data_IF_589692092982
#
_entry.id   IF_589692092982
#
_cell.length_a   1.000
_cell.length_b   1.000
_cell.length_c   1.000
_cell.angle_alpha   90.00
_cell.angle_beta   90.00
_cell.angle_gamma   90.00
#
_symmetry.space_group_name_H-M   'P 1'
#
loop_
_entity.id
_entity.type
_entity.pdbx_description
1 polymer ?
#
# COMPACT_ATOMS: atom_id res chain seq x y z
N UNK A 1 44.23 12.38 -1.62
CA UNK A 1 44.04 11.17 -0.62
C UNK A 1 43.44 11.50 0.92
N UNK A 2 42.11 11.24 1.30
CA UNK A 2 41.58 11.36 2.41
C UNK A 2 42.20 10.24 3.41
N UNK A 3 42.60 10.13 4.31
CA UNK A 3 42.85 9.41 4.97
C UNK A 3 41.69 8.72 5.56
N UNK A 4 41.19 7.66 5.28
CA UNK A 4 40.01 7.14 5.97
C UNK A 4 40.17 6.19 6.95
N UNK A 5 40.36 7.13 8.42
CA UNK A 5 40.36 6.37 9.58
C UNK A 5 40.00 5.03 9.45
N UNK A 6 40.49 4.19 10.45
CA UNK A 6 40.27 2.37 10.61
C UNK A 6 38.62 2.60 10.84
N UNK A 7 37.72 1.80 9.75
CA UNK A 7 36.07 1.87 9.94
C UNK A 7 36.24 0.64 10.83
N UNK A 8 35.44 1.10 12.02
CA UNK A 8 35.80 0.03 13.24
C UNK A 8 34.08 -0.18 12.79
N UNK A 9 33.49 -1.83 12.81
CA UNK A 9 32.64 -1.99 12.62
C UNK A 9 32.41 -3.17 14.00
N UNK A 10 31.41 -2.67 15.00
CA UNK A 10 30.83 -2.85 16.08
C UNK A 10 29.26 -3.49 16.12
N UNK A 11 29.36 -4.71 16.19
CA UNK A 11 27.94 -5.38 16.51
C UNK A 11 27.26 -4.65 17.07
N UNK A 12 25.93 -5.23 17.74
CA UNK A 12 25.39 -4.88 18.31
C UNK A 12 25.16 -5.56 19.87
N UNK A 13 24.90 -4.99 20.99
CA UNK A 13 24.94 -5.18 22.03
C UNK A 13 23.91 -5.36 22.88
N UNK A 14 23.17 -6.84 23.43
CA UNK A 14 22.16 -6.76 24.30
C UNK A 14 22.54 -7.23 26.01
N UNK A 15 21.57 -6.22 26.58
CA UNK A 15 21.88 -6.20 27.77
C UNK A 15 20.71 -6.60 28.24
N UNK A 16 20.94 -8.09 29.10
CA UNK A 16 19.31 -8.71 29.36
C UNK A 16 19.22 -9.38 31.14
N UNK A 17 18.31 -9.55 31.67
CA UNK A 17 18.20 -10.12 32.89
C UNK A 17 18.70 -11.63 32.95
N UNK A 18 19.72 -11.69 33.73
CA UNK A 18 19.64 -13.14 34.12
C UNK A 18 19.28 -14.07 34.04
N UNK A 19 18.01 -13.87 35.30
CA UNK A 19 17.23 -14.17 35.70
C UNK A 19 15.83 -14.86 34.47
N UNK A 20 15.50 -13.74 34.18
CA UNK A 20 14.13 -13.82 32.98
C UNK A 20 14.35 -13.82 31.81
N UNK A 21 15.61 -14.00 31.01
CA UNK A 21 16.65 -13.71 30.01
C UNK A 21 15.91 -12.03 29.25
N UNK A 22 15.07 -11.50 29.89
CA UNK A 22 14.56 -10.03 29.49
C UNK A 22 14.88 -9.39 28.81
N UNK A 23 15.27 -8.66 27.85
CA UNK A 23 15.86 -7.57 27.31
C UNK A 23 15.60 -6.05 28.15
N UNK A 24 16.66 -5.75 28.59
CA UNK A 24 16.93 -4.75 28.95
C UNK A 24 17.10 -3.34 28.85
N UNK A 25 18.43 -3.61 27.46
CA UNK A 25 18.86 -2.48 26.67
C UNK A 25 19.17 -3.43 25.65
N UNK A 26 19.19 -2.71 24.15
CA UNK A 26 19.67 -3.33 23.16
C UNK A 26 20.63 -1.77 22.41
N UNK A 27 21.83 -1.99 22.48
CA UNK A 27 22.21 -1.20 21.94
C UNK A 27 22.98 -0.74 20.00
N UNK A 28 22.18 -0.38 19.20
CA UNK A 28 22.16 -0.80 17.79
C UNK A 28 23.92 -0.80 17.47
N UNK A 29 23.94 -1.48 16.41
CA UNK A 29 25.43 -1.86 15.91
C UNK A 29 25.87 -0.30 15.28
N UNK A 30 27.20 0.10 15.17
CA UNK A 30 28.05 0.99 15.09
C UNK A 30 28.40 1.32 13.78
N UNK A 31 28.91 2.05 12.37
CA UNK A 31 30.06 1.32 11.65
C UNK A 31 30.91 3.03 11.24
N UNK A 32 32.02 3.19 11.46
CA UNK A 32 32.50 4.23 11.14
C UNK A 32 33.91 4.55 11.97
N UNK A 33 33.51 5.78 12.64
CA UNK A 33 34.91 6.47 13.63
C UNK A 33 34.40 6.16 14.63
N UNK A 34 33.90 4.64 15.14
CA UNK A 34 33.49 4.50 16.51
C UNK A 34 34.33 3.95 17.60
N UNK A 35 33.93 4.10 18.54
CA UNK A 35 34.87 3.26 19.82
C UNK A 35 34.00 2.52 20.41
N UNK A 36 34.34 1.10 20.70
CA UNK A 36 33.83 0.47 21.63
C UNK A 36 33.71 0.74 23.20
N UNK A 37 32.83 0.81 23.73
CA UNK A 37 32.15 1.31 24.96
C UNK A 37 32.08 0.04 25.73
N UNK A 38 32.90 0.64 26.85
CA UNK A 38 32.81 -0.93 28.47
C UNK A 38 31.48 -0.47 28.56
N UNK A 39 31.15 -2.07 29.30
CA UNK A 39 29.95 -2.45 30.62
C UNK A 39 29.69 -1.13 31.25
N UNK A 40 30.93 -0.68 31.86
CA UNK A 40 31.07 0.19 32.91
C UNK A 40 30.54 1.70 32.40
N UNK A 41 30.57 1.86 31.01
CA UNK A 41 30.39 3.09 30.66
C UNK A 41 28.96 3.17 30.03
N UNK A 42 28.47 2.11 29.26
CA UNK A 42 27.07 1.60 28.88
C UNK A 42 26.13 1.76 30.31
N UNK A 43 26.56 1.15 31.42
CA UNK A 43 25.35 1.23 32.91
C UNK A 43 25.70 2.75 33.33
N UNK A 44 26.64 3.72 32.68
CA UNK A 44 26.34 4.83 33.13
C UNK A 44 25.67 5.72 32.01
N UNK A 45 25.60 5.74 31.16
CA UNK A 45 24.80 5.70 30.04
C UNK A 45 23.45 5.87 29.85
N UNK A 46 23.09 4.53 30.31
CA UNK A 46 21.78 4.06 30.45
C UNK A 46 21.09 3.87 30.89
N UNK A 47 20.07 4.71 31.38
CA UNK A 47 18.98 4.52 32.82
C UNK A 47 18.49 3.32 33.14
N UNK A 48 18.30 2.52 32.34
CA UNK A 48 17.73 1.12 32.57
C UNK A 48 18.50 0.02 33.34
N UNK A 49 19.62 0.60 33.40
CA UNK A 49 20.67 -0.18 33.74
C UNK A 49 21.13 0.40 35.22
N UNK A 50 20.92 1.35 35.70
CA UNK A 50 20.94 2.02 36.86
C UNK A 50 20.52 1.85 37.74
N UNK A 51 19.21 1.36 37.80
CA UNK A 51 18.39 0.64 38.52
C UNK A 51 18.93 -0.87 38.65
N UNK A 52 19.38 -1.74 38.15
CA UNK A 52 19.88 -2.73 37.96
C UNK A 52 21.26 -3.42 38.13
N UNK A 53 21.23 -4.53 39.25
CA UNK A 53 22.48 -5.26 39.89
C UNK A 53 23.24 -5.10 38.31
N UNK A 54 24.72 -4.61 38.49
CA UNK A 54 25.43 -5.30 37.23
C UNK A 54 25.95 -6.77 37.05
N UNK A 55 25.60 -7.67 38.87
CA UNK A 55 25.99 -9.06 38.79
C UNK A 55 24.21 -9.62 38.12
N UNK A 56 23.55 -9.06 38.19
CA UNK A 56 22.06 -9.92 37.66
C UNK A 56 21.92 -9.52 36.03
N UNK A 57 22.77 -8.52 35.25
CA UNK A 57 22.96 -8.46 34.05
C UNK A 57 23.44 -9.05 32.93
N UNK A 58 23.30 -9.91 32.28
CA UNK A 58 23.93 -10.32 30.99
C UNK A 58 24.64 -9.50 30.33
N UNK A 59 25.28 -9.82 29.39
CA UNK A 59 25.79 -9.05 28.47
C UNK A 59 26.26 -9.65 26.78
N UNK A 60 25.72 -9.80 25.88
CA UNK A 60 26.12 -10.25 24.93
C UNK A 60 26.63 -9.53 23.36
N UNK A 61 27.69 -9.22 23.28
CA UNK A 61 28.37 -8.63 21.67
C UNK A 61 28.19 -9.39 21.06
N UNK A 62 27.01 -9.69 20.23
CA UNK A 62 26.89 -9.84 18.32
C UNK A 62 28.27 -9.48 17.74
N UNK A 63 28.33 -10.17 16.42
CA UNK A 63 28.98 -9.49 15.09
C UNK A 63 28.21 -8.49 14.27
N UNK A 64 29.17 -7.50 14.11
CA UNK A 64 28.42 -6.59 13.11
C UNK A 64 27.57 -7.22 11.73
N UNK A 65 26.44 -6.61 11.88
CA UNK A 65 25.62 -7.29 10.92
C UNK A 65 25.04 -8.72 10.87
N UNK A 66 25.42 -9.65 12.15
CA UNK A 66 24.67 -10.38 12.80
C UNK A 66 22.79 -10.67 12.85
N UNK A 67 22.59 -10.95 12.36
CA UNK A 67 20.49 -10.74 12.55
C UNK A 67 20.41 -9.63 11.44
N UNK A 68 21.06 -9.11 10.54
CA UNK A 68 20.99 -7.95 9.49
C UNK A 68 19.43 -8.50 9.03
N UNK A 69 19.50 -9.59 8.34
CA UNK A 69 18.01 -9.67 7.81
C UNK A 69 16.86 -9.88 8.92
N UNK A 70 16.73 -10.02 9.81
CA UNK A 70 15.67 -10.69 10.91
C UNK A 70 15.16 -8.97 11.14
N UNK A 71 16.32 -8.10 11.36
CA UNK A 71 16.08 -6.92 11.71
C UNK A 71 15.28 -5.70 10.21
N UNK A 72 15.71 -6.34 8.83
CA UNK A 72 15.31 -5.88 8.19
C UNK A 72 13.86 -6.06 7.73
N UNK A 73 13.02 -7.52 8.19
CA UNK A 73 11.88 -7.88 8.34
C UNK A 73 11.21 -7.72 9.55
N UNK A 74 11.94 -6.55 10.34
CA UNK A 74 11.42 -5.78 11.65
C UNK A 74 11.00 -6.73 12.83
N UNK A 75 11.91 -7.19 12.64
CA UNK A 75 11.98 -8.08 14.06
C UNK A 75 12.49 -7.61 15.13
N UNK A 76 11.96 -7.89 16.16
CA UNK A 76 12.26 -7.10 17.60
C UNK A 76 12.59 -7.90 18.31
N UNK A 77 14.20 -7.65 19.31
CA UNK A 77 14.55 -8.63 20.36
C UNK A 77 13.49 -8.45 21.50
N UNK A 78 13.04 -9.21 21.86
CA UNK A 78 11.99 -9.08 23.19
C UNK A 78 12.88 -9.98 24.60
N UNK A 79 13.63 -10.93 24.15
CA UNK A 79 14.38 -11.94 25.28
C UNK A 79 15.75 -12.50 24.49
N UNK A 80 16.16 -12.79 25.43
CA UNK A 80 17.59 -13.51 25.03
C UNK A 80 17.08 -15.33 25.80
N UNK A 81 17.43 -16.16 25.05
CA UNK A 81 17.55 -17.60 25.66
C UNK A 81 18.73 -17.83 26.23
N UNK A 82 18.03 -18.38 27.80
CA UNK A 82 19.65 -18.57 28.76
C UNK A 82 20.40 -19.66 28.27
N UNK A 83 20.01 -20.64 27.48
CA UNK A 83 20.30 -21.77 27.35
C UNK A 83 21.58 -21.75 26.14
N UNK A 84 20.80 -20.98 25.32
CA UNK A 84 21.51 -20.98 23.99
C UNK A 84 22.56 -20.01 23.88
N UNK A 85 22.13 -18.53 24.86
CA UNK A 85 22.74 -17.35 24.77
C UNK A 85 22.23 -16.43 23.14
N UNK A 86 21.02 -16.97 22.24
CA UNK A 86 20.24 -16.40 21.40
C UNK A 86 19.69 -15.25 21.63
N UNK A 87 19.26 -14.22 21.16
CA UNK A 87 18.11 -13.49 21.03
C UNK A 87 17.08 -13.61 20.27
N UNK A 88 16.02 -14.32 20.87
CA UNK A 88 14.98 -13.91 20.87
C UNK A 88 14.10 -13.03 19.95
N UNK A 89 13.87 -13.18 18.38
CA UNK A 89 12.98 -12.01 17.79
C UNK A 89 11.18 -12.66 18.20
N UNK A 90 10.86 -11.35 17.80
CA UNK A 90 9.43 -11.02 17.74
C UNK A 90 9.29 -10.44 16.22
N UNK A 91 8.54 -10.94 15.52
CA UNK A 91 8.60 -10.09 14.17
C UNK A 91 6.60 -9.83 14.21
N UNK A 92 6.49 -8.36 13.90
CA UNK A 92 5.11 -8.08 13.67
C UNK A 92 4.33 -9.38 12.93
N UNK A 93 3.61 -9.88 13.21
CA UNK A 93 2.81 -10.34 12.33
C UNK A 93 2.06 -9.93 11.06
N UNK A 94 2.59 -10.21 10.21
CA UNK A 94 1.76 -9.16 8.82
C UNK A 94 0.78 -9.38 8.63
N UNK A 95 -0.11 -10.39 9.13
CA UNK A 95 -1.77 -10.40 9.12
C UNK A 95 -1.79 -9.33 10.39
N UNK A 96 -1.11 -9.20 11.43
CA UNK A 96 -1.84 -8.10 12.56
C UNK A 96 -1.96 -6.77 12.40
N UNK A 97 -1.12 -6.51 11.46
CA UNK A 97 -0.92 -4.86 10.83
C UNK A 97 -2.17 -4.55 9.85
N UNK A 98 -3.20 -4.46 10.35
CA UNK A 98 -3.93 -3.77 9.30
C UNK A 98 -3.02 -2.53 8.54
N UNK A 99 -2.48 -2.43 7.42
CA UNK A 99 -1.65 -0.97 6.60
C UNK A 99 -1.97 -0.15 6.70
N UNK A 100 -1.13 0.97 7.65
CA UNK A 100 -1.62 2.27 7.79
C UNK A 100 0.02 2.39 6.21
N UNK A 101 -0.55 2.45 5.21
CA UNK A 101 0.15 2.79 4.18
C UNK A 101 0.19 4.55 4.23
N UNK A 102 1.46 5.14 4.41
CA UNK A 102 2.20 6.22 3.95
C UNK A 102 1.01 6.70 3.13
N UNK A 103 -0.25 7.34 3.06
CA UNK A 103 -1.34 7.82 2.53
C UNK A 103 -0.42 9.51 2.48
N UNK A 104 -0.87 10.20 1.36
CA UNK A 104 -1.07 11.47 0.93
C UNK A 104 -2.26 11.93 2.19
N UNK A 105 -1.72 12.99 2.60
CA UNK A 105 -2.20 13.59 4.00
C UNK A 105 -4.21 13.32 3.36
N UNK A 106 -4.62 13.06 5.03
CA UNK A 106 -6.47 13.13 4.30
C UNK A 106 -6.85 14.16 4.17
N UNK A 107 -6.12 15.23 4.41
CA UNK A 107 -6.25 16.86 4.13
C UNK A 107 -6.15 17.27 2.16
N UNK A 108 -5.32 16.62 1.67
CA UNK A 108 -4.23 16.44 0.35
C UNK A 108 -5.62 15.48 -0.37
N UNK A 109 -6.11 14.87 0.02
CA UNK A 109 -7.42 13.70 -0.27
C UNK A 109 -7.85 14.50 -0.76
N UNK A 110 -8.92 15.02 0.34
CA UNK A 110 -10.09 16.08 0.18
C UNK A 110 -9.98 17.17 -0.58
N UNK A 111 -8.76 17.77 -0.81
CA UNK A 111 -8.78 19.08 -1.34
C UNK A 111 -8.45 18.52 -3.08
N UNK A 112 -7.91 17.55 -3.76
CA UNK A 112 -7.99 16.69 -5.17
C UNK A 112 -9.30 16.29 -5.28
N UNK A 113 -10.02 15.92 -4.22
CA UNK A 113 -11.42 15.18 -4.54
C UNK A 113 -12.98 16.67 -5.08
N UNK A 114 -12.43 17.22 -3.74
CA UNK A 114 -13.34 18.72 -3.83
C UNK A 114 -12.63 19.33 -5.61
N UNK A 115 -11.97 19.83 -5.97
CA UNK A 115 -11.16 20.04 -7.01
C UNK A 115 -11.92 19.47 -8.26
N UNK A 116 -11.66 17.72 -8.21
CA UNK A 116 -12.37 17.33 -9.28
C UNK A 116 -13.56 17.20 -9.26
N UNK A 117 -14.49 17.01 -8.19
CA UNK A 117 -16.00 17.71 -8.38
C UNK A 117 -16.41 19.18 -8.98
N UNK A 118 -15.19 19.96 -8.49
CA UNK A 118 -15.53 20.84 -9.09
C UNK A 118 -15.86 21.33 -10.61
N UNK A 119 -14.49 20.88 -10.66
CA UNK A 119 -14.27 20.51 -12.54
C UNK A 119 -15.11 19.91 -13.59
N UNK A 120 -15.65 19.00 -13.00
CA UNK A 120 -16.60 17.96 -13.36
C UNK A 120 -17.81 18.35 -13.32
N UNK A 121 -18.89 19.36 -12.40
CA UNK A 121 -19.78 19.88 -11.94
C UNK A 121 -19.72 21.04 -13.52
N UNK A 122 -18.66 21.94 -13.28
CA UNK A 122 -18.37 23.06 -15.00
C UNK A 122 -18.71 22.36 -16.08
N UNK A 123 -18.44 21.01 -16.65
CA UNK A 123 -18.43 20.14 -17.27
C UNK A 123 -19.61 20.17 -17.44
N UNK A 124 -20.37 19.46 -17.34
CA UNK A 124 -22.06 18.98 -17.16
C UNK A 124 -22.29 20.13 -17.81
N UNK A 125 -21.98 21.39 -16.65
CA UNK A 125 -23.27 22.87 -16.89
C UNK A 125 -22.71 22.97 -18.91
N UNK A 126 -21.63 22.93 -19.23
CA UNK A 126 -21.27 23.31 -20.45
C UNK A 126 -21.94 22.20 -21.80
N UNK A 127 -21.78 20.71 -21.36
CA UNK A 127 -22.36 20.15 -22.26
C UNK A 127 -23.45 20.09 -22.16
N UNK A 128 -24.74 20.46 -20.69
CA UNK A 128 -26.36 20.87 -20.59
C UNK A 128 -26.32 21.94 -21.96
N UNK A 129 -25.77 23.20 -22.04
CA UNK A 129 -24.99 24.29 -22.54
C UNK A 129 -25.39 24.31 -23.88
N UNK A 130 -24.39 22.80 -24.39
CA UNK A 130 -24.23 22.56 -26.20
C UNK A 130 -25.21 21.70 -26.59
N UNK A 131 -25.79 21.09 -25.71
CA UNK A 131 -26.64 20.16 -26.01
C UNK A 131 -27.96 21.08 -26.20
N UNK A 132 -28.67 22.05 -25.83
CA UNK A 132 -29.70 22.89 -25.40
C UNK A 132 -29.25 23.76 -26.84
N UNK A 133 -28.50 23.90 -27.30
CA UNK A 133 -27.86 24.93 -28.66
C UNK A 133 -28.20 24.08 -29.53
N UNK A 134 -27.65 22.48 -29.51
CA UNK A 134 -27.30 21.45 -30.58
C UNK A 134 -29.32 21.53 -30.77
N UNK A 135 -30.32 21.05 -29.72
CA UNK A 135 -31.44 21.01 -29.86
C UNK A 135 -31.72 22.09 -30.45
N UNK A 136 -31.50 23.55 -30.06
CA UNK A 136 -32.42 24.88 -30.92
C UNK A 136 -31.85 24.09 -32.54
N UNK A 137 -30.80 24.26 -32.96
CA UNK A 137 -30.04 24.15 -34.04
C UNK A 137 -31.13 23.14 -34.94
N UNK A 138 -30.78 21.97 -34.10
CA UNK A 138 -31.80 20.96 -34.98
C UNK A 138 -33.65 21.05 -35.06
N UNK A 139 -33.81 22.16 -34.36
CA UNK A 139 -34.94 22.70 -34.69
C UNK A 139 -35.74 23.64 -35.82
N UNK A 140 -34.35 24.84 -36.06
CA UNK A 140 -34.54 25.70 -37.16
C UNK A 140 -34.07 24.79 -38.27
N UNK A 141 -33.40 23.37 -38.55
CA UNK A 141 -33.39 23.42 -39.71
C UNK A 141 -34.30 22.30 -40.01
N UNK A 142 -35.20 21.60 -39.39
CA UNK A 142 -36.52 21.47 -39.47
C UNK A 142 -37.32 21.91 -39.54
N UNK A 143 -37.59 23.04 -39.00
CA UNK A 143 -38.35 24.38 -39.81
C UNK A 143 -38.01 25.10 -41.10
N UNK A 144 -36.71 24.83 -41.33
CA UNK A 144 -36.67 24.97 -43.10
C UNK A 144 -36.92 24.18 -44.21
N UNK A 145 -36.73 22.79 -43.68
CA UNK A 145 -36.88 21.81 -44.06
C UNK A 145 -38.49 21.62 -45.15
N UNK A 146 -39.33 21.79 -44.08
CA UNK A 146 -40.72 21.92 -44.28
C UNK A 146 -41.32 22.79 -44.55
N UNK A 147 -40.72 23.96 -44.78
CA UNK A 147 -40.77 25.33 -45.69
C UNK A 147 -40.56 25.21 -47.33
N UNK A 148 -39.53 23.97 -47.41
CA UNK A 148 -38.88 23.43 -49.09
C UNK A 148 -39.74 22.54 -49.40
N UNK A 149 -40.36 21.83 -48.67
CA UNK A 149 -41.17 20.37 -49.07
C UNK A 149 -42.18 20.89 -50.55
N UNK A 150 -42.52 20.40 -52.06
CA UNK A 150 -43.19 21.11 -52.64
C UNK A 150 -44.28 19.39 -51.64
N UNK A 151 -45.74 19.99 -52.39
CA UNK A 151 -47.26 18.83 -51.83
C UNK A 151 -46.61 17.84 -52.92
N UNK A 152 -45.67 17.24 -53.36
CA UNK A 152 -45.55 16.40 -54.83
C UNK A 152 -44.50 15.30 -54.41
N UNK A 153 -43.91 14.73 -53.95
CA UNK A 153 -42.91 13.90 -53.80
C UNK A 153 -43.66 12.39 -52.14
N UNK A 154 -45.14 12.28 -52.56
CA UNK A 154 -45.19 10.71 -52.07
C UNK A 154 -45.42 9.64 -53.48
N UNK A 155 -44.75 8.61 -53.23
CA UNK A 155 -44.73 7.35 -53.62
C UNK A 155 -43.75 7.27 -55.28
N UNK A 156 -43.57 5.62 -55.51
CA UNK A 156 -43.83 4.44 -54.99
C UNK A 156 -42.68 3.78 -55.35
N UNK A 157 -43.35 2.40 -54.92
CA UNK A 157 -42.91 0.24 -55.33
C UNK A 157 -41.76 0.12 -55.87
N UNK A 158 -40.67 -0.71 -54.90
CA UNK A 158 -41.14 -2.20 -55.61
C UNK A 158 -40.70 -3.02 -54.42
N UNK A 159 -41.36 -4.15 -55.18
CA UNK A 159 -41.85 -5.22 -54.08
C UNK A 159 -40.74 -6.77 -54.07
N UNK A 160 -40.57 -7.25 -52.62
CA UNK A 160 -40.78 -9.03 -52.21
C UNK A 160 -39.73 -9.98 -52.62
N UNK A 161 -39.06 -10.53 -51.78
CA UNK A 161 -39.84 -11.84 -51.48
C UNK A 161 -39.16 -12.36 -49.97
N UNK A 162 -40.40 -13.21 -49.06
CA UNK A 162 -39.84 -14.02 -47.99
C UNK A 162 -39.20 -14.87 -48.10
N UNK A 163 -38.08 -14.68 -47.05
CA UNK A 163 -37.43 -16.52 -46.77
C UNK A 163 -38.55 -16.76 -45.44
N UNK A 164 -39.17 -18.13 -46.03
CA UNK A 164 -39.68 -19.28 -45.50
C UNK A 164 -39.02 -18.94 -43.48
N UNK A 165 -39.94 -19.29 -42.58
CA UNK A 165 -39.95 -19.83 -41.69
C UNK A 165 -40.73 -21.40 -41.76
N UNK A 166 -40.36 -21.92 -41.19
CA UNK A 166 -41.21 -23.26 -39.84
C UNK A 166 -40.03 -23.87 -39.28
N UNK A 167 -40.33 -23.42 -38.35
CA UNK A 167 -40.69 -24.15 -37.10
C UNK A 167 -40.53 -25.54 -36.49
N UNK A 168 -40.23 -25.52 -35.49
CA UNK A 168 -40.16 -27.13 -34.60
C UNK A 168 -39.30 -28.21 -35.00
N UNK A 169 -38.73 -29.14 -33.95
CA UNK A 169 -38.74 -29.43 -32.51
C UNK A 169 -37.78 -29.68 -31.68
N UNK A 170 -38.20 -28.90 -30.02
CA UNK A 170 -37.82 -29.76 -29.40
C UNK A 170 -38.17 -30.95 -28.82
N UNK A 171 -38.02 -31.96 -27.66
CA UNK A 171 -36.80 -31.63 -26.59
C UNK A 171 -36.17 -33.50 -26.98
N UNK A 172 -35.35 -34.12 -26.18
CA UNK A 172 -35.13 -35.23 -25.18
C UNK A 172 -33.77 -35.41 -25.48
N UNK A 173 -32.94 -36.10 -24.40
CA UNK A 173 -33.75 -36.87 -22.72
C UNK A 173 -32.25 -36.56 -22.04
N UNK A 174 -32.62 -36.77 -20.48
CA UNK A 174 -31.86 -37.91 -19.69
C UNK A 174 -30.61 -37.95 -19.51
N UNK A 175 -29.51 -36.83 -18.73
CA UNK A 175 -28.95 -37.69 -17.40
C UNK A 175 -28.25 -39.11 -17.67
N UNK A 176 -26.78 -38.71 -17.11
CA UNK A 176 -26.56 -39.25 -16.13
C UNK A 176 -24.98 -39.42 -15.79
N UNK A 177 -24.86 -39.13 -14.48
CA UNK A 177 -23.55 -39.46 -13.65
C UNK A 177 -22.61 -40.57 -14.41
N UNK A 178 -21.28 -40.09 -14.86
CA UNK A 178 -20.21 -40.78 -13.75
C UNK A 178 -18.79 -39.89 -13.83
#
# INVERSE_FOLDING_TARGET
MIEQGPENKIGMKIYYDLNSGNAIVITPESAGIVVETTREQDFKLYKALDDKVPESVGMIQLEHGEYSLDRAEGGIIERVDLGTLKPLFSYPNPIAQEPQVPGISLSDQISDLNQRLLEANEQNGQLAEESTLNQIALMELHAMMLSLMPPEEAAPTEEVPAEDVPVEQAPEETANEE
#
